data_IF_254869355944
#
_entry.id   IF_254869355944
#
_cell.length_a   1.000
_cell.length_b   1.000
_cell.length_c   1.000
_cell.angle_alpha   90.00
_cell.angle_beta   90.00
_cell.angle_gamma   90.00
#
_symmetry.space_group_name_H-M   'P 1'
#
loop_
_entity.id
_entity.type
_entity.pdbx_description
1 polymer ?
#
# COMPACT_ATOMS: atom_id res chain seq x y z
N UNK A 1 -20.55 22.83 -21.06
CA UNK A 1 -20.11 22.28 -20.84
C UNK A 1 -19.70 21.70 -19.85
N UNK A 2 -19.48 21.59 -19.17
CA UNK A 2 -19.13 20.71 -18.91
C UNK A 2 -19.12 19.69 -18.48
N UNK A 3 -18.45 19.37 -18.22
CA UNK A 3 -17.59 18.47 -18.04
C UNK A 3 -17.83 18.56 -16.78
N UNK A 4 -18.03 17.79 -15.81
CA UNK A 4 -17.75 17.97 -14.67
C UNK A 4 -17.57 16.58 -14.06
N UNK A 5 -17.49 15.81 -15.28
CA UNK A 5 -16.83 15.00 -14.77
C UNK A 5 -15.60 14.73 -13.77
N UNK A 6 -15.32 14.55 -12.64
CA UNK A 6 -14.07 14.34 -11.79
C UNK A 6 -12.90 13.34 -13.33
N UNK A 7 -11.87 13.70 -13.06
CA UNK A 7 -11.52 12.88 -13.65
C UNK A 7 -11.00 11.50 -13.19
N UNK A 8 -11.08 10.68 -13.97
CA UNK A 8 -10.60 9.47 -12.97
C UNK A 8 -9.20 9.16 -12.58
N UNK A 9 -9.20 8.61 -11.25
CA UNK A 9 -7.42 8.60 -10.67
C UNK A 9 -6.69 7.36 -11.85
N UNK A 10 -5.81 7.89 -11.93
CA UNK A 10 -4.76 6.96 -13.38
C UNK A 10 -4.33 5.90 -12.18
N UNK A 11 -5.01 4.81 -12.41
CA UNK A 11 -3.96 3.82 -11.78
C UNK A 11 -2.61 4.16 -11.51
N UNK A 12 -2.06 4.32 -12.57
CA UNK A 12 -0.69 4.72 -12.15
C UNK A 12 -0.02 5.28 -11.07
N UNK A 13 -1.02 6.54 -11.23
CA UNK A 13 -0.68 7.76 -10.50
C UNK A 13 -1.07 6.98 -8.95
N UNK A 14 -1.95 6.23 -8.61
CA UNK A 14 -2.46 5.83 -7.12
C UNK A 14 -1.65 5.29 -7.04
N UNK A 15 -1.09 4.08 -7.77
CA UNK A 15 -0.32 3.13 -7.29
C UNK A 15 0.98 4.11 -7.06
N UNK A 16 1.89 4.93 -7.67
CA UNK A 16 3.04 5.48 -7.39
C UNK A 16 2.59 6.43 -6.10
N UNK A 17 1.61 6.93 -5.92
CA UNK A 17 1.13 7.97 -4.93
C UNK A 17 1.41 6.90 -3.06
N UNK A 18 0.66 5.42 -3.70
CA UNK A 18 0.59 4.59 -2.63
C UNK A 18 1.76 3.59 -2.39
N UNK A 19 3.22 3.82 -3.22
CA UNK A 19 4.34 3.69 -3.28
C UNK A 19 5.29 4.63 -2.39
N UNK A 20 5.00 5.99 -2.61
CA UNK A 20 5.44 6.97 -1.76
C UNK A 20 5.24 6.87 -0.31
N UNK A 21 3.96 6.44 -0.24
CA UNK A 21 3.86 6.52 1.31
C UNK A 21 4.07 5.47 1.92
N UNK A 22 4.51 4.26 1.36
CA UNK A 22 4.88 3.08 1.76
C UNK A 22 6.28 3.50 2.08
N UNK A 23 7.19 3.96 1.12
CA UNK A 23 8.49 4.33 1.15
C UNK A 23 8.71 5.00 2.29
N UNK A 24 7.94 6.08 2.81
CA UNK A 24 8.05 7.07 3.92
C UNK A 24 7.87 5.94 5.06
N UNK A 25 6.83 5.30 5.19
CA UNK A 25 6.86 4.57 5.98
C UNK A 25 7.90 3.22 6.67
N UNK A 26 8.84 3.25 5.39
CA UNK A 26 9.98 1.89 5.93
C UNK A 26 10.04 1.20 4.97
N UNK A 27 9.39 1.29 3.83
CA UNK A 27 9.36 0.45 2.93
C UNK A 27 10.55 0.48 1.76
N UNK A 28 11.55 -0.39 1.34
CA UNK A 28 11.98 -0.36 0.26
C UNK A 28 11.14 -0.08 -0.79
N UNK A 29 11.78 0.22 -2.10
CA UNK A 29 11.20 0.43 -3.08
C UNK A 29 10.40 -0.62 -3.87
N UNK A 30 10.86 -2.09 -3.46
CA UNK A 30 10.46 -3.51 -4.55
C UNK A 30 9.33 -3.74 -3.72
N UNK A 31 9.24 -3.47 -2.57
CA UNK A 31 8.07 -3.96 -1.25
C UNK A 31 7.22 -2.82 -1.53
N UNK A 32 7.40 -1.50 -1.53
CA UNK A 32 6.28 -0.84 -1.78
C UNK A 32 5.75 -0.99 -3.11
N UNK A 33 6.38 -1.04 -3.73
CA UNK A 33 5.56 -0.99 -5.53
C UNK A 33 4.83 -2.47 -5.26
N UNK A 34 4.76 -3.57 -4.55
CA UNK A 34 4.51 -4.66 -4.67
C UNK A 34 3.06 -4.52 -3.57
N UNK A 35 3.31 -3.97 -2.65
CA UNK A 35 2.10 -3.49 -2.00
C UNK A 35 1.25 -2.51 -2.62
N UNK A 36 1.53 -1.47 -3.04
CA UNK A 36 0.71 -0.63 -3.77
C UNK A 36 0.35 -0.85 -4.82
N UNK A 37 0.52 -1.88 -5.58
CA UNK A 37 -0.14 -2.99 -6.85
C UNK A 37 -1.19 -3.28 -6.44
N UNK A 38 -1.22 -3.98 -5.23
CA UNK A 38 -2.06 -4.76 -4.52
C UNK A 38 -3.50 -4.04 -3.66
N UNK A 39 -4.92 -3.84 -4.55
CA UNK A 39 -5.99 -3.48 -3.91
C UNK A 39 -6.32 -4.22 -2.88
N UNK A 40 -5.99 -5.57 -2.37
CA UNK A 40 -6.44 -6.27 -1.46
C UNK A 40 -5.69 -5.67 0.18
N UNK A 41 -4.60 -4.92 -0.47
CA UNK A 41 -3.88 -4.44 1.16
C UNK A 41 -4.26 -3.56 1.31
N UNK A 42 -4.89 -3.01 2.77
CA UNK A 42 -5.13 -1.42 3.08
C UNK A 42 -3.92 -1.08 3.44
N UNK A 43 -4.13 0.17 2.78
CA UNK A 43 -2.52 0.83 2.91
C UNK A 43 -2.51 1.27 4.01
N UNK A 44 -3.29 2.06 4.79
CA UNK A 44 -3.24 2.10 6.43
C UNK A 44 -2.39 1.10 7.19
N UNK A 45 -3.23 0.23 6.80
CA UNK A 45 -2.82 -0.92 7.66
C UNK A 45 -1.32 -1.32 7.28
N UNK A 46 -0.98 -0.95 6.35
CA UNK A 46 0.53 -0.95 5.63
C UNK A 46 1.48 -0.12 6.17
N UNK A 47 0.70 0.90 6.40
CA UNK A 47 1.72 2.37 6.86
C UNK A 47 1.71 1.71 8.60
N UNK A 48 0.76 1.78 9.08
CA UNK A 48 0.65 1.68 10.19
C UNK A 48 1.57 0.49 11.34
N UNK A 49 1.86 -0.53 10.55
CA UNK A 49 2.47 -2.08 10.93
C UNK A 49 4.05 -1.51 11.56
N UNK A 50 5.02 -0.75 10.60
CA UNK A 50 6.23 0.03 11.03
C UNK A 50 5.64 0.97 12.22
N UNK A 51 4.87 1.85 11.90
CA UNK A 51 4.63 2.36 13.15
C UNK A 51 4.36 1.92 14.38
N UNK A 52 3.90 0.78 14.51
CA UNK A 52 3.85 -0.57 16.10
C UNK A 52 4.95 -0.86 16.32
N UNK A 53 6.09 -0.35 15.42
CA UNK A 53 7.50 -1.48 15.65
C UNK A 53 7.49 -2.93 14.86
N UNK A 54 6.99 -2.82 14.07
CA UNK A 54 6.94 -4.17 13.31
C UNK A 54 8.43 -3.71 11.82
N UNK A 55 8.95 -4.23 11.74
CA UNK A 55 10.43 -3.75 10.61
C UNK A 55 9.56 -4.18 9.26
N UNK A 56 9.53 -3.28 8.42
CA UNK A 56 8.90 -3.32 7.23
C UNK A 56 8.97 -4.76 6.34
N UNK A 57 9.86 -5.72 6.80
CA UNK A 57 10.39 -7.13 6.24
C UNK A 57 9.06 -8.10 6.69
N UNK A 58 9.07 -7.87 8.12
CA UNK A 58 7.95 -8.25 8.47
C UNK A 58 6.52 -7.82 8.62
N UNK A 59 6.66 -6.61 8.35
CA UNK A 59 5.09 -6.32 7.61
C UNK A 59 4.92 -6.59 6.66
N UNK A 60 5.64 -6.89 5.40
CA UNK A 60 5.51 -7.03 4.25
C UNK A 60 5.15 -8.27 4.10
N UNK A 61 5.92 -9.51 4.94
CA UNK A 61 5.46 -10.43 5.01
C UNK A 61 3.84 -10.92 5.54
N UNK A 62 3.61 -10.07 6.75
CA UNK A 62 1.82 -10.13 7.18
C UNK A 62 1.20 -10.00 5.94
N UNK A 63 1.56 -8.35 5.05
CA UNK A 63 0.66 -8.01 3.94
C UNK A 63 0.75 -9.08 2.96
N UNK A 64 1.17 -9.68 2.79
CA UNK A 64 1.80 -10.37 1.62
C UNK A 64 1.17 -11.89 1.91
N UNK A 65 1.65 -12.68 3.27
CA UNK A 65 1.23 -13.93 3.40
C UNK A 65 0.37 -14.60 3.61
N UNK A 66 -1.12 -13.40 3.07
CA UNK A 66 -2.07 -14.24 3.40
C UNK A 66 -2.40 -14.72 5.08
N UNK A 67 -2.42 -14.65 5.40
CA UNK A 67 -2.19 -14.45 6.51
C UNK A 67 -3.89 -13.95 7.24
N UNK A 68 -4.51 -14.39 6.64
CA UNK A 68 -6.15 -14.03 7.29
C UNK A 68 -6.38 -15.08 7.88
N UNK A 69 -7.10 -14.94 9.24
CA UNK A 69 -7.43 -15.47 10.11
C UNK A 69 -8.44 -16.72 9.31
N UNK A 70 -8.08 -17.81 9.73
CA UNK A 70 -8.76 -19.15 9.14
C UNK A 70 -10.17 -19.95 9.96
N UNK A 71 -11.15 -19.70 9.94
CA UNK A 71 -11.90 -20.10 10.86
C UNK A 71 -13.12 -20.74 10.02
#
# INVERSE_FOLDING_TARGET
MTESEPPKPDPERVVALRRAALERAGYDAGRAGEIARRPDIDLQQAVSLPKAGFPPEVAYQMLTSGARPVF
#
